data_IF_548331721052
#
_entry.id   IF_548331721052
#
_cell.length_a   1.000
_cell.length_b   1.000
_cell.length_c   1.000
_cell.angle_alpha   90.00
_cell.angle_beta   90.00
_cell.angle_gamma   90.00
#
_symmetry.space_group_name_H-M   'P 1'
#
loop_
_entity.id
_entity.type
_entity.pdbx_description
1 polymer ?
#
# COMPACT_ATOMS: atom_id res chain seq x y z
N UNK A 1 13.78 -19.31 4.17
CA UNK A 1 12.68 -18.84 5.11
C UNK A 1 12.22 -17.55 5.07
N UNK A 2 13.23 -16.50 4.45
CA UNK A 2 12.87 -14.93 4.26
C UNK A 2 11.75 -14.68 3.18
N UNK A 3 12.08 -15.57 2.22
CA UNK A 3 10.75 -15.65 1.02
C UNK A 3 9.71 -16.09 1.37
N UNK A 4 9.26 -17.03 2.01
CA UNK A 4 7.78 -17.22 2.23
C UNK A 4 7.20 -16.13 3.05
N UNK A 5 8.23 -15.66 4.47
CA UNK A 5 7.47 -14.43 5.08
C UNK A 5 6.93 -12.95 3.85
N UNK A 6 8.03 -13.38 3.03
CA UNK A 6 7.72 -11.98 1.89
C UNK A 6 6.34 -11.99 1.06
N UNK A 7 6.62 -13.30 0.54
CA UNK A 7 4.78 -13.72 -0.29
C UNK A 7 3.82 -13.65 0.49
N UNK A 8 4.54 -14.44 1.86
CA UNK A 8 2.82 -14.10 3.11
C UNK A 8 2.44 -12.30 3.20
N UNK A 9 3.65 -11.66 3.20
CA UNK A 9 3.58 -10.16 3.71
C UNK A 9 2.64 -9.72 2.18
N UNK A 10 2.95 -9.71 1.48
CA UNK A 10 2.67 -9.82 -0.36
C UNK A 10 1.01 -10.14 -0.20
N UNK A 11 0.69 -11.28 0.06
CA UNK A 11 -0.33 -12.14 0.13
C UNK A 11 -1.49 -11.09 1.36
N UNK A 12 -1.12 -10.77 2.07
CA UNK A 12 -1.94 -10.08 3.27
C UNK A 12 -2.17 -8.10 3.29
N UNK A 13 -0.98 -7.77 2.21
CA UNK A 13 -1.22 -6.83 1.45
C UNK A 13 -1.98 -6.20 0.65
N UNK A 14 -2.98 -7.12 0.01
CA UNK A 14 -3.66 -6.83 -1.15
C UNK A 14 -5.47 -7.08 -0.40
N UNK A 15 -4.93 -7.22 0.89
CA UNK A 15 -6.10 -6.93 1.48
C UNK A 15 -6.36 -5.98 3.00
N UNK A 16 -5.84 -4.68 2.11
CA UNK A 16 -5.58 -3.70 2.70
C UNK A 16 -5.86 -2.73 4.05
N UNK A 17 -7.58 -3.51 3.89
CA UNK A 17 -8.11 -2.65 5.07
C UNK A 17 -8.26 -3.77 6.12
N UNK A 18 -8.49 -4.86 5.67
CA UNK A 18 -9.16 -5.81 6.94
C UNK A 18 -7.95 -6.46 7.74
N UNK A 19 -6.65 -5.78 7.92
CA UNK A 19 -5.12 -6.29 8.17
C UNK A 19 -5.18 -4.79 9.40
N UNK A 20 -5.78 -3.63 9.28
CA UNK A 20 -5.99 -2.21 10.25
C UNK A 20 -6.03 -2.87 11.62
N UNK A 21 -7.99 -3.98 11.34
CA UNK A 21 -7.77 -4.56 12.78
C UNK A 21 -6.98 -5.17 13.83
N UNK A 22 -5.75 -6.09 13.06
CA UNK A 22 -4.84 -6.55 13.69
C UNK A 22 -3.89 -5.54 14.45
N UNK A 23 -3.35 -4.69 13.78
CA UNK A 23 -2.77 -3.33 14.06
C UNK A 23 -3.70 -3.34 15.27
N UNK A 24 -5.12 -2.16 15.29
CA UNK A 24 -5.22 -1.82 16.25
C UNK A 24 -5.82 -2.87 16.98
N UNK A 25 -5.50 -4.48 17.75
CA UNK A 25 -6.02 -5.06 18.25
C UNK A 25 -5.05 -5.47 19.01
N UNK A 26 -3.37 -5.56 18.48
CA UNK A 26 -2.21 -5.36 19.31
C UNK A 26 -1.85 -4.38 19.74
N UNK A 27 -2.06 -2.68 19.30
CA UNK A 27 -2.18 -1.62 19.93
C UNK A 27 -2.99 -1.40 21.48
N UNK A 28 -4.25 -1.89 21.23
CA UNK A 28 -5.07 -1.77 22.21
C UNK A 28 -4.45 -3.26 23.53
N UNK A 29 -4.09 -4.06 22.91
CA UNK A 29 -3.72 -4.99 23.59
C UNK A 29 -2.42 -4.79 24.52
N UNK A 30 -1.34 -4.37 23.69
CA UNK A 30 -0.09 -3.19 24.28
C UNK A 30 -0.32 -2.52 25.10
N UNK A 31 -1.08 -1.26 24.93
CA UNK A 31 -1.34 -0.43 25.65
C UNK A 31 -2.28 -1.11 27.17
N UNK A 32 -3.12 -1.53 26.97
CA UNK A 32 -3.92 -2.36 28.17
C UNK A 32 -2.79 -2.82 28.88
N UNK A 33 -1.80 -4.03 28.16
CA UNK A 33 -0.90 -4.74 29.44
C UNK A 33 0.30 -3.56 30.18
N UNK A 34 0.45 -2.21 29.04
CA UNK A 34 1.48 -1.41 29.93
C UNK A 34 0.46 -0.22 30.95
N UNK A 35 -0.67 -0.87 30.62
CA UNK A 35 -1.61 0.16 31.80
C UNK A 35 -1.78 -0.87 33.00
N UNK A 36 -1.82 -2.26 32.61
CA UNK A 36 -1.90 -2.98 34.25
C UNK A 36 -0.48 -3.01 35.54
N UNK A 37 0.79 -3.13 34.60
CA UNK A 37 2.08 -2.79 34.74
C UNK A 37 2.22 -1.24 35.30
N UNK A 38 2.00 -0.76 34.68
CA UNK A 38 1.84 0.80 35.56
C UNK A 38 0.40 1.05 36.82
N UNK A 39 -0.62 0.93 36.37
CA UNK A 39 -1.34 0.53 37.40
C UNK A 39 -1.07 -0.46 38.92
N UNK A 40 -0.65 -1.38 38.60
CA UNK A 40 0.12 -2.64 39.34
C UNK A 40 1.27 -1.70 40.39
N UNK A 41 2.20 -0.65 39.84
CA UNK A 41 3.88 -0.46 40.48
C UNK A 41 2.99 0.97 41.21
N UNK A 42 2.18 1.42 40.63
CA UNK A 42 1.46 2.63 41.13
C UNK A 42 0.90 2.45 42.43
N UNK A 43 -0.10 1.53 42.67
CA UNK A 43 -1.21 1.07 43.39
C UNK A 43 -1.12 0.27 44.37
N UNK A 44 -0.39 -0.69 44.17
CA UNK A 44 -0.01 -1.77 44.82
C UNK A 44 1.12 -1.75 45.39
N UNK A 45 1.10 -2.03 47.09
CA UNK A 45 2.36 -2.40 48.25
C UNK A 45 3.40 -3.41 47.61
N UNK A 46 4.70 -2.95 47.30
CA UNK A 46 5.49 -3.72 46.99
C UNK A 46 5.55 -5.34 47.77
N UNK A 47 5.28 -6.58 46.78
CA UNK A 47 4.94 -7.93 46.93
C UNK A 47 4.81 -8.78 45.79
N UNK A 48 5.30 -10.08 46.24
CA UNK A 48 5.11 -11.26 45.58
C UNK A 48 4.08 -11.01 44.47
N UNK A 49 2.53 -10.99 44.96
CA UNK A 49 1.20 -10.71 44.32
C UNK A 49 1.17 -9.52 43.40
N UNK A 50 1.69 -8.13 43.40
CA UNK A 50 2.22 -7.25 42.72
C UNK A 50 3.19 -7.72 40.97
N UNK A 51 4.27 -8.38 41.86
CA UNK A 51 5.48 -9.15 40.83
C UNK A 51 4.23 -9.88 39.61
N UNK A 52 3.40 -11.07 40.10
CA UNK A 52 2.92 -11.50 39.03
C UNK A 52 1.93 -10.85 38.41
N UNK A 53 0.89 -9.90 38.97
CA UNK A 53 0.30 -8.91 38.11
C UNK A 53 1.39 -7.85 36.83
N UNK A 54 2.28 -7.61 37.06
CA UNK A 54 3.13 -6.81 36.62
C UNK A 54 3.69 -8.37 35.36
N UNK A 55 4.46 -8.94 35.87
CA UNK A 55 4.41 -9.76 34.74
C UNK A 55 3.22 -10.46 33.64
N UNK A 56 2.37 -10.30 34.54
CA UNK A 56 1.03 -10.83 33.54
C UNK A 56 1.02 -9.41 32.57
N UNK A 57 0.63 -8.40 32.78
CA UNK A 57 0.67 -7.08 31.78
C UNK A 57 1.90 -7.16 31.33
N UNK A 58 2.86 -7.79 31.52
CA UNK A 58 4.27 -7.34 30.54
C UNK A 58 4.12 -8.82 29.61
N UNK A 59 3.61 -9.91 29.53
CA UNK A 59 3.51 -10.79 28.91
C UNK A 59 2.22 -10.50 27.54
N UNK A 60 1.35 -9.56 28.29
CA UNK A 60 0.18 -8.79 27.10
C UNK A 60 0.80 -8.07 26.51
N UNK A 61 1.53 -7.41 27.18
CA UNK A 61 1.94 -6.02 26.54
C UNK A 61 3.22 -6.50 24.97
N UNK A 62 4.09 -7.74 25.35
CA UNK A 62 4.94 -8.27 24.42
C UNK A 62 3.72 -8.80 23.17
N UNK A 63 2.52 -9.36 23.19
CA UNK A 63 1.84 -9.77 22.73
C UNK A 63 1.40 -8.79 21.52
N UNK A 64 0.79 -7.92 22.42
CA UNK A 64 0.58 -6.87 21.95
C UNK A 64 1.27 -6.20 20.83
N UNK A 65 2.62 -6.13 21.48
CA UNK A 65 3.39 -4.74 20.69
C UNK A 65 3.70 -6.13 19.04
N UNK A 66 3.95 -7.62 19.41
CA UNK A 66 4.42 -8.27 18.07
C UNK A 66 2.97 -7.75 17.09
N UNK A 67 1.46 -8.32 17.64
CA UNK A 67 0.76 -7.60 16.67
C UNK A 67 0.38 -6.47 15.83
N UNK A 68 1.12 -5.51 16.93
CA UNK A 68 0.62 -3.98 16.16
C UNK A 68 1.62 -4.05 15.25
N UNK A 69 3.43 -4.35 15.61
CA UNK A 69 4.30 -4.45 14.42
C UNK A 69 3.95 -4.90 13.34
N UNK A 70 3.14 -6.54 13.67
CA UNK A 70 2.84 -7.05 11.99
C UNK A 70 1.57 -6.22 11.36
N UNK A 71 0.87 -5.59 12.34
CA UNK A 71 -0.08 -4.95 11.55
C UNK A 71 0.21 -3.49 10.85
N UNK A 72 1.32 -2.76 11.19
CA UNK A 72 2.27 -1.59 10.97
C UNK A 72 3.17 -1.55 9.88
N UNK A 73 3.52 -3.41 9.82
CA UNK A 73 3.90 -3.34 8.35
C UNK A 73 3.45 -3.53 7.50
N UNK A 74 2.06 -4.50 7.80
CA UNK A 74 1.23 -3.82 6.68
C UNK A 74 0.60 -2.82 5.60
N UNK A 75 0.62 -1.87 6.44
CA UNK A 75 0.27 -0.60 6.67
C UNK A 75 1.70 0.10 5.55
N UNK A 76 2.52 0.17 6.28
CA UNK A 76 3.67 1.07 5.94
C UNK A 76 4.38 0.28 4.64
N UNK A 77 4.48 -0.43 4.71
CA UNK A 77 5.26 -1.80 3.15
C UNK A 77 4.25 -1.58 1.98
N UNK A 78 3.03 -1.34 1.97
CA UNK A 78 2.23 -0.89 1.02
C UNK A 78 2.56 0.41 0.50
N UNK A 79 2.15 1.67 1.34
CA UNK A 79 2.54 3.17 1.32
C UNK A 79 4.10 2.80 0.56
N UNK A 80 4.58 2.77 1.17
CA UNK A 80 6.61 2.16 0.69
C UNK A 80 6.15 2.05 -0.85
N UNK A 81 5.40 1.10 -0.96
CA UNK A 81 5.45 0.14 -2.43
C UNK A 81 4.98 1.21 -3.56
N UNK A 82 3.54 1.80 -2.71
CA UNK A 82 3.36 2.90 -3.84
C UNK A 82 3.52 3.93 -4.59
N UNK A 83 4.21 4.36 -2.85
CA UNK A 83 5.74 5.37 -3.72
C UNK A 83 6.49 5.20 -5.03
N UNK A 84 7.23 4.30 -4.61
CA UNK A 84 7.77 4.17 -5.66
C UNK A 84 7.32 3.68 -6.32
N UNK A 85 6.35 2.64 -7.26
CA UNK A 85 5.80 2.66 -8.12
C UNK A 85 5.27 3.45 -9.30
N UNK A 86 4.67 4.86 -8.30
CA UNK A 86 4.61 6.27 -8.68
C UNK A 86 5.40 6.75 -9.72
N UNK A 87 7.08 6.86 -8.79
CA UNK A 87 7.61 7.40 -9.62
C UNK A 87 8.24 7.18 -11.02
N UNK A 88 7.71 5.66 -11.13
CA UNK A 88 8.31 5.21 -12.52
C UNK A 88 7.73 5.97 -13.82
N UNK A 89 6.61 6.74 -13.08
CA UNK A 89 5.25 7.11 -14.23
C UNK A 89 5.09 8.07 -14.69
N UNK A 90 6.15 8.94 -14.87
CA UNK A 90 5.88 10.63 -15.60
C UNK A 90 7.59 10.56 -16.11
N UNK A 91 7.81 9.71 -17.33
CA UNK A 91 8.73 10.22 -18.52
C UNK A 91 7.76 11.34 -18.98
N UNK A 92 8.46 12.57 -19.12
CA UNK A 92 7.21 13.52 -19.62
C UNK A 92 8.13 12.91 -21.59
N UNK A 93 7.27 12.34 -22.35
CA UNK A 93 7.40 12.16 -23.40
C UNK A 93 7.24 13.90 -23.82
N UNK A 94 8.38 14.67 -23.53
CA UNK A 94 8.51 15.39 -24.69
C UNK A 94 8.96 15.10 -26.04
N UNK A 95 7.88 14.98 -26.83
CA UNK A 95 7.96 14.26 -28.69
C UNK A 95 8.64 15.89 -28.78
N UNK A 96 10.45 15.30 -28.92
CA UNK A 96 10.98 16.13 -29.51
C UNK A 96 11.13 15.75 -30.92
N UNK A 97 10.50 16.70 -31.30
CA UNK A 97 9.51 16.50 -33.53
C UNK A 97 10.07 17.82 -34.06
N UNK A 98 11.61 18.81 -34.07
CA UNK A 98 11.70 20.05 -35.01
C UNK A 98 11.34 19.56 -36.07
N UNK A 99 11.09 19.80 -37.20
CA UNK A 99 10.47 19.60 -38.61
C UNK A 99 11.99 19.75 -39.49
N UNK A 100 12.02 19.36 -40.32
CA UNK A 100 11.42 20.03 -41.83
C UNK A 100 11.01 19.75 -42.96
N UNK A 101 10.05 20.37 -43.83
CA UNK A 101 9.49 20.58 -45.42
C UNK A 101 9.87 19.59 -46.30
N UNK A 102 9.12 18.87 -46.67
CA UNK A 102 8.90 18.97 -48.53
C UNK A 102 7.97 18.75 -48.88
N UNK A 103 6.92 18.95 -49.47
CA UNK A 103 5.92 18.49 -50.61
C UNK A 103 4.34 18.40 -49.73
N UNK A 104 3.97 19.70 -50.19
CA UNK A 104 2.51 19.27 -50.79
C UNK A 104 2.68 19.15 -52.14
N UNK A 105 3.14 18.33 -52.85
CA UNK A 105 2.12 17.91 -54.26
C UNK A 105 1.05 17.60 -54.05
N UNK A 106 -0.27 18.48 -55.21
CA UNK A 106 -1.22 18.51 -54.98
C UNK A 106 -1.60 16.64 -55.46
N UNK A 107 -2.47 16.21 -54.98
CA UNK A 107 -3.48 15.04 -55.50
C UNK A 107 -4.04 15.21 -56.93
N UNK A 108 -3.74 14.60 -57.66
CA UNK A 108 -4.69 14.33 -59.38
C UNK A 108 -5.62 13.31 -58.54
N UNK A 109 -6.68 13.66 -59.59
CA UNK A 109 -7.91 12.78 -59.60
C UNK A 109 -9.03 12.19 -58.71
N UNK A 110 -10.37 12.76 -58.89
CA UNK A 110 -11.34 12.51 -58.85
C UNK A 110 -11.92 11.16 -59.96
N UNK A 111 -11.86 10.11 -59.36
CA UNK A 111 -12.21 9.09 -60.28
C UNK A 111 -13.80 9.34 -61.47
N UNK A 112 -13.71 8.85 -62.30
CA UNK A 112 -14.39 8.67 -64.12
C UNK A 112 -15.81 8.19 -63.48
N UNK A 113 -17.15 8.27 -63.98
CA UNK A 113 -17.55 6.85 -64.45
C UNK A 113 -19.29 7.49 -64.61
N UNK A 114 -19.86 8.17 -65.24
CA UNK A 114 -21.03 7.98 -66.31
C UNK A 114 -22.16 6.92 -66.16
N UNK A 115 -22.89 7.48 -65.99
CA UNK A 115 -24.18 7.53 -67.03
C UNK A 115 -25.81 7.83 -67.31
N UNK A 116 -25.71 8.44 -68.68
CA UNK A 116 -27.27 7.77 -69.24
C UNK A 116 -28.40 9.02 -69.24
N UNK A 117 -28.57 9.44 -70.27
CA UNK A 117 -29.52 9.42 -71.06
C UNK A 117 -30.13 11.22 -71.87
N UNK A 118 -30.57 10.76 -73.43
CA UNK A 118 -30.69 10.19 -74.55
C UNK A 118 -31.05 11.21 -75.55
N UNK A 119 -30.62 10.78 -77.14
CA UNK A 119 -30.65 11.51 -78.05
C UNK A 119 -32.06 12.06 -78.64
N UNK A 120 -32.21 12.95 -79.13
CA UNK A 120 -32.73 13.68 -80.45
C UNK A 120 -33.21 15.42 -80.46
#
# INVERSE_FOLDING_TARGET
MWQRFYQWLLKRADKQADNIWLFTLGAVGFFFGIGIIVYSENTLAPSLGQEIIVLFGFVLAIIGGFAAIMGYLSLSLLRFLRFTTRERIKTPVIESTEEPIIDSIKEPTEETGVSQKKPL
#
